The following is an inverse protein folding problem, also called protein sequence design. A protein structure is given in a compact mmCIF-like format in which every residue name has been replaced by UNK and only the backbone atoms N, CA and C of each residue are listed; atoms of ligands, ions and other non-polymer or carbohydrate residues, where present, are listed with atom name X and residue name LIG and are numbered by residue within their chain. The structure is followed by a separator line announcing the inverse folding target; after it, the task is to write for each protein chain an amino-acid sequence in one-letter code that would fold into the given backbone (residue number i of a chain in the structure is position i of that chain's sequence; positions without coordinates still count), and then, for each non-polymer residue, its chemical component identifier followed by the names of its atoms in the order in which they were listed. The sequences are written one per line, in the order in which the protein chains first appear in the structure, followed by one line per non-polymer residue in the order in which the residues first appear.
data_IF_703590521498
#
_entry.id   IF_703590521498
#
_cell.length_a   1.000
_cell.length_b   1.000
_cell.length_c   1.000
_cell.angle_alpha   90.00
_cell.angle_beta   90.00
_cell.angle_gamma   90.00
#
_symmetry.space_group_name_H-M   'P 1'
#
loop_
_entity.id
_entity.type
_entity.pdbx_description
1 polymer ?
#
# COMPACT_ATOMS: atom_id res chain seq x y z
N UNK A 1 -8.61 -37.18 -4.71
CA UNK A 1 -7.69 -36.36 -3.69
C UNK A 1 -6.60 -36.59 -4.08
N UNK A 2 -5.65 -35.90 -4.74
CA UNK A 2 -4.35 -35.93 -5.23
C UNK A 2 -3.68 -35.38 -3.84
N UNK A 3 -2.98 -35.53 -3.38
CA UNK A 3 -1.90 -35.90 -2.33
C UNK A 3 -0.84 -35.08 -3.03
N UNK A 4 -0.63 -34.42 -2.96
CA UNK A 4 0.47 -33.44 -3.69
C UNK A 4 1.38 -33.44 -2.54
N UNK A 5 2.41 -34.55 -2.33
CA UNK A 5 3.89 -34.45 -1.51
C UNK A 5 4.35 -33.06 -1.61
N UNK A 6 4.22 -31.77 -1.25
CA UNK A 6 5.05 -30.68 -0.78
C UNK A 6 6.57 -31.15 -0.19
N UNK A 7 7.76 -30.87 -1.08
CA UNK A 7 8.65 -31.39 -0.37
C UNK A 7 8.86 -29.86 0.50
N UNK A 8 8.51 -29.04 0.45
CA UNK A 8 9.35 -27.80 1.37
C UNK A 8 7.97 -26.92 1.01
N UNK A 9 7.26 -26.31 2.37
CA UNK A 9 6.32 -25.17 2.35
C UNK A 9 7.08 -24.57 3.36
N UNK A 10 6.38 -23.34 3.44
CA UNK A 10 6.25 -22.40 4.76
C UNK A 10 5.21 -22.28 5.51
N UNK A 11 5.74 -22.39 7.09
CA UNK A 11 4.47 -22.05 7.12
C UNK A 11 4.62 -20.78 8.49
N UNK A 12 3.28 -20.24 8.33
CA UNK A 12 3.24 -18.67 8.94
C UNK A 12 2.15 -18.74 10.03
N UNK A 13 2.88 -18.43 11.28
CA UNK A 13 2.21 -18.16 12.40
C UNK A 13 1.51 -16.54 12.67
N UNK A 14 0.45 -16.79 12.70
CA UNK A 14 -0.29 -15.58 12.67
C UNK A 14 -0.54 -15.21 14.05
N UNK A 15 -0.02 -16.12 14.96
CA UNK A 15 -0.18 -15.30 17.00
C UNK A 15 1.15 -15.03 16.73
N UNK A 16 2.24 -15.24 16.12
CA UNK A 16 3.41 -14.55 16.52
C UNK A 16 3.15 -13.22 15.52
N UNK A 17 2.78 -13.23 14.86
CA UNK A 17 2.14 -12.22 13.66
C UNK A 17 1.75 -11.04 14.67
N UNK A 18 0.20 -11.11 15.34
CA UNK A 18 -0.24 -10.40 16.43
C UNK A 18 0.21 -10.24 17.22
N UNK A 19 1.04 -10.83 18.36
CA UNK A 19 2.21 -10.75 19.14
C UNK A 19 2.76 -9.58 18.90
N UNK A 20 3.35 -9.57 17.60
CA UNK A 20 4.96 -8.78 17.28
C UNK A 20 3.84 -7.45 16.96
N UNK A 21 2.43 -7.00 16.66
CA UNK A 21 1.47 -5.97 16.45
C UNK A 21 1.55 -5.01 17.05
N UNK A 22 0.91 -6.27 18.91
CA UNK A 22 0.30 -5.85 19.86
C UNK A 22 2.13 -5.00 20.88
N UNK A 23 3.08 -5.42 20.45
CA UNK A 23 4.37 -5.11 21.00
C UNK A 23 4.69 -3.83 19.88
N UNK A 24 4.45 -3.34 18.97
CA UNK A 24 4.73 -2.44 18.21
C UNK A 24 3.36 -1.45 18.95
N UNK A 25 2.15 -1.96 18.64
CA UNK A 25 1.68 -0.89 19.43
C UNK A 25 1.77 -0.29 20.56
N UNK A 26 1.94 -1.32 21.50
CA UNK A 26 2.39 -0.49 23.04
C UNK A 26 3.33 0.43 22.84
N UNK A 27 4.45 0.29 22.40
CA UNK A 27 5.87 0.87 22.18
C UNK A 27 5.18 2.83 21.64
N UNK A 28 3.94 2.51 20.23
CA UNK A 28 4.22 3.93 19.71
C UNK A 28 2.64 4.23 19.76
N UNK A 29 2.03 3.91 21.01
CA UNK A 29 1.08 4.11 21.44
C UNK A 29 -0.59 4.69 20.82
N UNK A 30 -1.38 4.94 21.00
CA UNK A 30 -2.83 4.80 20.71
C UNK A 30 -2.90 5.95 19.48
N UNK A 31 -2.64 6.89 20.33
CA UNK A 31 -2.60 8.18 19.06
C UNK A 31 -1.82 8.55 17.88
N UNK A 32 -0.68 7.64 17.38
CA UNK A 32 -0.19 6.96 16.59
C UNK A 32 -0.56 6.21 15.40
N UNK A 33 -1.13 6.35 14.27
CA UNK A 33 -1.32 5.68 13.18
C UNK A 33 -0.84 4.71 12.86
N UNK A 34 -1.11 3.73 12.97
CA UNK A 34 -0.40 2.32 12.09
C UNK A 34 -1.17 1.47 10.69
N UNK A 35 0.43 1.57 9.95
CA UNK A 35 -0.04 1.15 8.84
C UNK A 35 1.58 0.12 8.37
N UNK A 36 0.07 -1.09 8.13
CA UNK A 36 0.91 -2.22 7.54
C UNK A 36 0.79 -2.60 6.22
N UNK A 37 2.78 -3.09 6.09
CA UNK A 37 2.85 -3.06 4.45
C UNK A 37 2.76 -4.59 4.16
N UNK A 38 1.89 -4.81 3.23
CA UNK A 38 1.66 -5.87 2.47
C UNK A 38 1.67 -6.15 1.96
N UNK A 39 2.39 -5.60 0.30
CA UNK A 39 3.06 -5.59 -0.55
C UNK A 39 4.10 -6.98 -0.65
N UNK A 40 3.91 -6.94 -1.78
CA UNK A 40 4.69 -8.57 -2.39
C UNK A 40 4.29 -9.87 -1.78
N UNK A 41 3.03 -10.05 -1.50
CA UNK A 41 2.37 -10.95 -0.80
C UNK A 41 2.76 -11.30 0.57
N UNK A 42 2.80 -9.80 0.80
CA UNK A 42 3.22 -9.56 2.78
C UNK A 42 4.89 -10.40 2.77
N UNK A 43 5.46 -9.81 1.98
CA UNK A 43 6.52 -10.21 1.47
C UNK A 43 6.80 -11.94 1.86
N UNK A 44 5.90 -12.65 1.32
CA UNK A 44 6.09 -14.06 1.41
C UNK A 44 4.54 -14.83 2.39
N UNK A 45 4.24 -13.90 3.17
CA UNK A 45 3.65 -14.58 4.55
C UNK A 45 2.31 -14.53 4.15
N UNK A 46 1.55 -14.47 2.51
CA UNK A 46 0.43 -14.50 2.57
C UNK A 46 -0.56 -13.26 2.65
N UNK A 47 -0.58 -11.77 1.99
CA UNK A 47 -1.03 -10.49 2.01
C UNK A 47 -2.25 -10.92 2.20
N UNK A 48 -3.68 -11.83 1.90
CA UNK A 48 -5.03 -11.56 2.26
C UNK A 48 -4.90 -11.87 4.08
N UNK A 49 -4.15 -13.24 4.34
CA UNK A 49 -4.40 -13.69 5.53
C UNK A 49 -3.98 -12.49 6.80
N UNK A 50 -2.83 -12.11 6.60
CA UNK A 50 -2.25 -10.79 6.89
C UNK A 50 -3.01 -9.83 7.49
N UNK A 51 -3.51 -9.50 6.12
CA UNK A 51 -4.29 -8.27 6.20
C UNK A 51 -5.73 -8.31 6.83
N UNK A 52 -6.61 -9.17 6.43
CA UNK A 52 -7.33 -9.65 7.57
C UNK A 52 -7.03 -9.42 8.95
N UNK A 53 -5.83 -10.49 9.37
CA UNK A 53 -5.60 -10.27 10.97
C UNK A 53 -4.98 -8.26 11.29
N UNK A 54 -4.35 -8.13 10.37
CA UNK A 54 -4.12 -6.66 10.81
C UNK A 54 -5.53 -5.61 11.00
N UNK A 55 -6.19 -6.29 10.11
CA UNK A 55 -7.99 -5.51 9.97
C UNK A 55 -8.61 -5.68 11.34
N UNK A 56 -8.56 -7.03 12.07
CA UNK A 56 -9.04 -7.39 12.96
C UNK A 56 -8.76 -6.98 14.14
N UNK A 57 -7.13 -6.57 14.57
CA UNK A 57 -6.37 -6.12 15.16
C UNK A 57 -6.45 -4.78 15.48
N UNK A 58 -7.18 -3.83 14.36
CA UNK A 58 -7.26 -2.80 14.40
C UNK A 58 -6.08 -1.38 13.93
N UNK A 59 -5.29 -2.30 12.91
CA UNK A 59 -4.70 -1.10 11.94
C UNK A 59 -5.29 -0.26 11.56
N UNK A 60 -4.43 0.73 10.98
CA UNK A 60 -5.08 1.89 10.46
C UNK A 60 -5.09 1.66 8.86
N UNK A 61 -4.16 1.59 8.44
CA UNK A 61 -4.21 1.68 7.12
C UNK A 61 -2.84 0.06 6.71
N UNK A 62 -3.63 -0.18 5.23
CA UNK A 62 -2.35 -1.24 4.68
C UNK A 62 -1.69 -0.24 3.50
N UNK A 63 -0.56 -1.16 3.36
CA UNK A 63 0.33 -0.61 2.01
C UNK A 63 0.57 -1.29 1.25
N UNK A 64 0.38 -1.27 -0.59
CA UNK A 64 0.46 -2.32 -1.15
C UNK A 64 1.60 -1.40 -2.33
N UNK A 65 2.11 -2.29 -3.25
CA UNK A 65 3.12 -1.89 -4.27
C UNK A 65 2.34 -1.40 -5.62
N UNK A 66 1.13 -2.02 -5.73
CA UNK A 66 0.24 -2.22 -7.03
C UNK A 66 -0.84 -2.25 -6.92
N UNK A 67 -1.69 -1.62 -8.08
CA UNK A 67 -2.94 -1.24 -8.48
C UNK A 67 -3.94 -3.13 -8.08
N UNK A 68 -3.19 -3.94 -8.47
CA UNK A 68 -3.51 -5.39 -8.39
C UNK A 68 -3.48 -5.94 -7.09
N UNK A 69 -2.31 -5.83 -6.48
CA UNK A 69 -2.30 -6.29 -5.17
C UNK A 69 -3.66 -5.63 -4.29
N UNK A 70 -3.88 -4.41 -4.60
CA UNK A 70 -5.05 -3.13 -3.42
C UNK A 70 -6.08 -4.22 -3.95
N UNK A 71 -6.48 -3.97 -5.34
CA UNK A 71 -7.60 -4.93 -6.02
C UNK A 71 -7.84 -6.37 -5.37
N UNK A 72 -6.88 -7.49 -5.76
CA UNK A 72 -6.69 -8.46 -4.65
C UNK A 72 -7.54 -8.84 -3.40
N UNK A 73 -6.37 -7.42 -2.43
CA UNK A 73 -7.39 -7.76 -0.94
C UNK A 73 -8.53 -7.33 -0.95
N UNK A 74 -9.24 -6.61 -1.85
CA UNK A 74 -10.66 -5.55 -1.60
C UNK A 74 -11.38 -7.03 -2.03
N UNK A 75 -11.11 -7.82 -3.11
CA UNK A 75 -12.05 -9.02 -4.19
C UNK A 75 -11.87 -10.37 -2.51
N UNK A 76 -10.97 -9.93 -1.96
CA UNK A 76 -11.28 -10.89 -0.48
C UNK A 76 -11.05 -10.42 0.76
N UNK A 77 -12.34 -9.44 0.39
CA UNK A 77 -13.21 -8.72 1.49
C UNK A 77 -12.63 -7.80 2.46
N UNK A 78 -11.27 -7.59 2.13
CA UNK A 78 -10.42 -6.43 3.08
C UNK A 78 -10.86 -5.25 3.00
N UNK A 79 -11.55 -4.35 3.90
CA UNK A 79 -12.34 -3.14 3.88
C UNK A 79 -11.28 -1.89 4.00
N UNK A 80 -10.53 -2.00 5.47
CA UNK A 80 -9.63 -0.79 5.97
C UNK A 80 -8.85 -0.45 4.48
N UNK A 81 -7.88 0.90 4.94
CA UNK A 81 -7.93 2.13 3.74
C UNK A 81 -6.34 1.07 3.15
N UNK A 82 -6.65 1.50 2.01
CA UNK A 82 -5.39 0.63 1.72
C UNK A 82 -4.74 2.28 0.89
N UNK A 83 -3.09 2.21 0.57
CA UNK A 83 -2.50 2.87 0.34
C UNK A 83 -1.32 2.32 -1.07
N UNK A 84 -1.53 2.48 -2.17
CA UNK A 84 -0.63 2.08 -3.22
C UNK A 84 0.95 3.38 -2.89
N UNK A 85 1.79 2.28 -2.78
CA UNK A 85 3.14 3.37 -2.59
C UNK A 85 4.03 3.06 -4.21
N UNK A 86 3.77 2.36 -4.84
CA UNK A 86 4.24 2.73 -6.01
C UNK A 86 3.69 3.78 -7.40
N UNK A 87 3.65 3.46 -8.49
CA UNK A 87 3.23 4.44 -9.81
C UNK A 87 2.09 3.32 -10.21
N UNK A 88 1.10 4.15 -10.75
CA UNK A 88 -0.33 3.52 -10.98
C UNK A 88 -0.22 4.39 -12.58
N UNK A 89 -0.33 3.66 -13.65
CA UNK A 89 -1.01 4.21 -14.93
C UNK A 89 -2.40 5.39 -14.78
N UNK A 90 -2.24 6.54 -15.24
CA UNK A 90 -3.45 7.45 -14.83
C UNK A 90 -4.78 6.34 -15.77
N UNK A 91 -4.36 5.56 -16.76
CA UNK A 91 -5.65 4.82 -17.29
C UNK A 91 -6.50 3.96 -16.38
N UNK A 92 -5.77 3.81 -14.80
CA UNK A 92 -6.34 2.91 -13.97
C UNK A 92 -7.08 3.72 -13.04
N UNK A 93 -6.91 5.05 -12.78
CA UNK A 93 -7.69 6.14 -11.70
C UNK A 93 -9.17 5.52 -11.66
N UNK A 94 -9.63 5.28 -12.79
CA UNK A 94 -11.38 4.49 -12.42
C UNK A 94 -10.98 3.57 -11.88
N UNK A 95 -10.57 2.64 -11.86
CA UNK A 95 -10.09 1.25 -11.11
C UNK A 95 -9.99 1.95 -9.36
N UNK A 96 -8.80 3.01 -9.75
CA UNK A 96 -8.68 3.23 -7.86
C UNK A 96 -9.23 4.06 -7.13
N UNK A 97 -10.51 5.11 -8.00
CA UNK A 97 -11.87 5.49 -7.47
C UNK A 97 -12.88 4.07 -6.85
N UNK A 98 -13.32 3.75 -8.37
CA UNK A 98 -14.13 1.92 -7.88
C UNK A 98 -13.65 1.45 -6.65
N UNK A 99 -12.48 0.89 -6.40
CA UNK A 99 -12.17 0.05 -5.33
C UNK A 99 -11.53 1.07 -3.98
N UNK A 100 -11.87 2.34 -4.45
CA UNK A 100 -11.73 3.40 -2.86
C UNK A 100 -10.05 2.65 -2.50
N UNK A 101 -8.94 3.06 -3.29
CA UNK A 101 -7.75 2.98 -2.79
C UNK A 101 -7.11 4.20 -2.82
N UNK A 102 -6.19 4.47 -1.96
CA UNK A 102 -5.53 5.75 -2.17
C UNK A 102 -3.93 5.54 -2.84
N UNK A 103 -3.75 6.94 -3.71
CA UNK A 103 -2.70 6.61 -4.41
C UNK A 103 -1.31 7.42 -3.71
N UNK A 104 -0.30 7.01 -3.40
CA UNK A 104 1.03 8.36 -3.74
C UNK A 104 1.68 8.72 -4.75
N UNK A 105 1.59 10.10 -4.32
CA UNK A 105 1.97 11.07 -5.15
C UNK A 105 3.53 11.99 -4.62
N UNK A 106 4.33 11.64 -6.12
CA UNK A 106 5.51 12.33 -5.78
C UNK A 106 6.32 13.40 -6.08
N UNK A 107 5.01 13.60 -7.62
CA UNK A 107 5.63 14.97 -8.12
C UNK A 107 4.22 15.48 -8.62
N UNK A 108 3.86 17.05 -8.76
CA UNK A 108 2.89 17.62 -9.20
C UNK A 108 2.74 17.70 -10.32
N UNK A 109 3.04 17.04 -11.42
CA UNK A 109 2.33 16.89 -12.76
C UNK A 109 2.09 15.56 -12.72
N UNK A 110 2.24 14.51 -11.65
CA UNK A 110 1.82 13.02 -11.74
C UNK A 110 0.06 13.56 -10.65
N UNK A 111 0.51 14.73 -10.21
CA UNK A 111 -1.09 15.11 -9.57
C UNK A 111 -2.34 15.67 -9.59
N UNK A 112 -1.49 15.88 -11.12
CA UNK A 112 -2.64 17.38 -12.31
C UNK A 112 -2.74 15.73 -13.19
N UNK A 113 -2.55 14.90 -13.77
CA UNK A 113 -2.70 13.62 -14.61
C UNK A 113 -4.11 12.82 -13.58
N UNK A 114 -3.65 12.44 -12.39
CA UNK A 114 -5.08 12.12 -11.73
C UNK A 114 -5.79 12.83 -11.37
N UNK A 115 -5.91 14.22 -11.38
CA UNK A 115 -6.91 14.55 -10.81
C UNK A 115 -7.81 15.07 -12.46
N UNK A 116 -7.22 15.51 -13.48
CA UNK A 116 -8.04 15.41 -14.61
C UNK A 116 -8.64 13.81 -15.14
N UNK A 117 -8.00 12.93 -14.84
CA UNK A 117 -8.86 11.87 -15.21
C UNK A 117 -9.93 11.34 -13.87
N UNK A 118 -9.52 11.77 -12.57
CA UNK A 118 -10.45 11.85 -11.65
C UNK A 118 -11.99 12.23 -12.13
N UNK A 119 -11.72 13.55 -13.00
CA UNK A 119 -12.63 14.93 -13.16
C UNK A 119 -13.48 14.14 -14.51
N UNK A 120 -12.94 13.16 -15.06
CA UNK A 120 -13.14 12.57 -16.57
C UNK A 120 -14.39 11.41 -15.90
N UNK A 121 -13.49 10.81 -14.49
CA UNK A 121 -14.50 9.68 -14.49
C UNK A 121 -15.58 10.30 -13.39
N UNK A 122 -15.66 11.47 -13.33
CA UNK A 122 -16.85 12.10 -12.31
C UNK A 122 -16.40 11.62 -10.78
N UNK A 123 -15.82 11.29 -9.92
CA UNK A 123 -15.02 10.71 -9.20
C UNK A 123 -14.17 11.82 -8.54
N UNK A 124 -13.84 11.25 -7.13
CA UNK A 124 -12.72 11.58 -6.08
C UNK A 124 -11.45 10.54 -5.89
N UNK A 125 -10.34 10.91 -6.22
CA UNK A 125 -9.43 10.18 -6.47
C UNK A 125 -8.54 10.47 -4.95
N UNK A 126 -8.25 9.86 -3.54
CA UNK A 126 -7.91 10.23 -2.16
C UNK A 126 -6.52 9.85 -2.51
N UNK A 127 -5.68 10.57 -2.34
CA UNK A 127 -3.80 11.00 -2.71
C UNK A 127 -3.66 11.30 -1.53
N UNK A 128 -2.07 10.23 -1.41
CA UNK A 128 -1.15 10.80 -0.19
C UNK A 128 0.34 11.55 -0.32
N UNK A 129 0.96 12.42 -0.72
CA UNK A 129 2.13 13.43 -0.98
C UNK A 129 2.73 12.93 -0.47
N UNK A 130 3.89 11.82 -1.39
CA UNK A 130 5.00 11.02 -1.19
C UNK A 130 6.13 12.53 -1.19
N UNK A 131 7.02 12.12 -0.01
CA UNK A 131 8.29 13.19 0.09
C UNK A 131 9.53 12.14 0.58
N UNK A 132 10.33 12.07 -0.83
CA UNK A 132 11.56 10.41 -0.35
C UNK A 132 12.60 11.32 0.08
N UNK A 133 12.84 11.25 1.40
CA UNK A 133 13.85 11.72 1.93
C UNK A 133 15.31 10.95 2.46
N UNK A 134 14.71 9.38 2.25
CA UNK A 134 15.93 8.30 2.54
C UNK A 134 16.41 7.90 1.39
N UNK A 135 15.73 7.80 -0.10
CA UNK A 135 16.05 6.98 -0.77
C UNK A 135 16.71 8.08 -1.91
N UNK A 136 17.92 7.71 -2.18
CA UNK A 136 18.71 8.52 -3.13
C UNK A 136 19.25 8.26 -4.49
N UNK A 137 18.22 7.23 -4.92
CA UNK A 137 18.00 6.20 -6.06
C UNK A 137 17.14 6.81 -7.09
N UNK A 138 15.84 7.67 -6.02
CA UNK A 138 14.58 7.57 -6.92
C UNK A 138 14.32 9.00 -6.60
N UNK A 139 14.95 10.15 -6.56
CA UNK A 139 14.81 11.33 -6.23
C UNK A 139 13.78 11.71 -7.51
N UNK A 140 13.03 12.23 -7.13
CA UNK A 140 12.16 12.89 -8.33
C UNK A 140 12.39 14.62 -8.46
N UNK A 141 13.18 14.38 -9.42
CA UNK A 141 14.51 15.91 -9.99
C UNK A 141 14.61 16.37 -8.96
N UNK A 142 16.08 16.60 -8.32
CA UNK A 142 16.81 17.73 -7.39
C UNK A 142 16.89 18.92 -8.80
N UNK A 143 15.83 19.70 -8.52
CA UNK A 143 16.13 21.32 -9.09
C UNK A 143 17.79 21.23 -8.99
N UNK A 144 18.89 20.34 -9.65
CA UNK A 144 19.91 21.45 -9.64
C UNK A 144 19.89 22.51 -9.83
N UNK A 145 20.91 23.02 -8.85
CA UNK A 145 21.31 24.62 -8.66
C UNK A 145 22.40 24.26 -10.46
N UNK A 146 21.76 25.35 -11.13
CA UNK A 146 22.37 25.55 -12.29
C UNK A 146 24.00 26.48 -11.66
N UNK A 147 24.74 25.70 -12.40
CA UNK A 147 26.16 26.54 -11.95
C UNK A 147 26.40 27.77 -12.20
N UNK A 148 26.99 28.74 -10.91
CA UNK A 148 27.13 30.11 -10.95
C UNK A 148 28.05 30.17 -12.00
N UNK A 149 28.00 30.64 -13.20
CA UNK A 149 29.26 31.05 -13.93
C UNK A 149 29.81 32.55 -13.76
#
# INVERSE_FOLDING_TARGET
MESTLRRTWAEIDLDALAHNYHKLRERIGADVKFLGVVKADAYGHGSVQVSHLLQELGADYLAVSSIDEAVELRLNDVTMPILILGHTPKEQVSRLIEYHITQAVSCEAKALEYSEEAVKCGGILKIHIKVDTLSLIHISEPTRPEPIS
#
